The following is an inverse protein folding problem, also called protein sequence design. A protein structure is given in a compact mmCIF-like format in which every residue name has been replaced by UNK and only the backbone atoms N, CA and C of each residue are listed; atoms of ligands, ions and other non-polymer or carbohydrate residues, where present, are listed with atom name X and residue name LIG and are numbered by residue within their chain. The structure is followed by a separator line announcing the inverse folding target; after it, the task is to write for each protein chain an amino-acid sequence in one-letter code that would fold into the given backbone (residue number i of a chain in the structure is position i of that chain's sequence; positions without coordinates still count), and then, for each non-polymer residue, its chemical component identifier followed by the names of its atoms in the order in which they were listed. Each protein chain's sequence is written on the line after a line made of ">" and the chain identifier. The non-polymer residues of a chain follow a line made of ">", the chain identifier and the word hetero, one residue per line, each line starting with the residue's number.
data_IF_440371406348
#
_entry.id   IF_440371406348
#
_cell.length_a   1.000
_cell.length_b   1.000
_cell.length_c   1.000
_cell.angle_alpha   90.00
_cell.angle_beta   90.00
_cell.angle_gamma   90.00
#
_symmetry.space_group_name_H-M   'P 1'
#
loop_
_entity.id
_entity.type
_entity.pdbx_description
1 polymer ?
#
# COMPACT_ATOMS: atom_id res chain seq x y z
N UNK A 1 0.42 -5.09 29.65
CA UNK A 1 1.32 -4.75 28.02
C UNK A 1 0.98 -3.49 27.54
N UNK A 2 1.64 -2.82 27.85
CA UNK A 2 1.22 -1.46 26.88
C UNK A 2 1.34 -1.71 25.67
N UNK A 3 0.12 -1.65 24.99
CA UNK A 3 0.03 -1.26 23.44
C UNK A 3 0.59 -0.28 22.96
N UNK A 4 1.54 -0.50 21.75
CA UNK A 4 2.35 0.80 21.28
C UNK A 4 0.84 1.80 20.48
N UNK A 5 1.17 2.99 20.12
CA UNK A 5 0.06 3.58 19.85
C UNK A 5 -0.37 3.85 18.32
N UNK A 6 0.72 3.46 17.69
CA UNK A 6 0.98 3.47 16.18
C UNK A 6 1.69 1.82 15.77
N UNK A 7 0.26 1.43 14.84
CA UNK A 7 0.49 0.28 14.58
C UNK A 7 0.73 0.10 13.10
N UNK A 8 1.58 -0.71 12.20
CA UNK A 8 1.75 -0.87 10.85
C UNK A 8 1.59 -2.04 10.39
N UNK A 9 0.22 -2.27 9.53
CA UNK A 9 0.57 -3.42 8.65
C UNK A 9 0.65 -3.26 7.20
N UNK A 10 2.28 -3.73 6.96
CA UNK A 10 2.76 -3.44 5.59
C UNK A 10 2.32 -4.87 4.49
N UNK A 11 2.98 -4.48 3.39
CA UNK A 11 2.88 -6.06 2.47
C UNK A 11 2.45 -6.10 1.26
N UNK A 12 2.52 -6.57 0.32
CA UNK A 12 2.01 -6.40 -1.29
C UNK A 12 0.63 -6.19 -1.42
N UNK A 13 0.16 -5.73 -2.39
CA UNK A 13 -1.00 -6.00 -3.18
C UNK A 13 -1.82 -7.50 -2.92
N UNK A 14 -3.11 -7.35 -2.61
CA UNK A 14 -3.79 -8.83 -2.89
C UNK A 14 -3.21 -9.84 -1.38
N UNK A 15 -2.16 -8.90 -0.26
CA UNK A 15 -2.06 -10.04 0.50
C UNK A 15 -3.13 -10.59 2.10
N UNK A 16 -4.32 -9.04 1.49
CA UNK A 16 -4.93 -9.59 2.84
C UNK A 16 -5.17 -8.38 4.33
N UNK A 17 -4.23 -7.72 3.70
CA UNK A 17 -3.87 -6.67 5.09
C UNK A 17 -5.19 -5.89 5.88
N UNK A 18 -6.03 -5.21 4.44
CA UNK A 18 -6.94 -4.61 4.51
C UNK A 18 -7.82 -5.21 5.71
N UNK A 19 -8.17 -6.74 5.38
CA UNK A 19 -8.96 -7.55 6.43
C UNK A 19 -8.48 -8.10 7.71
N UNK A 20 -6.87 -7.74 7.72
CA UNK A 20 -6.41 -8.01 9.24
C UNK A 20 -6.13 -7.20 9.57
N UNK A 21 -5.80 -5.79 9.34
CA UNK A 21 -5.93 -4.83 9.73
C UNK A 21 -7.03 -3.78 10.22
N UNK A 22 -8.01 -4.19 9.73
CA UNK A 22 -9.54 -4.01 10.26
C UNK A 22 -9.74 -4.89 11.73
N UNK A 23 -9.69 -6.64 11.58
CA UNK A 23 -10.12 -6.88 12.49
C UNK A 23 -9.15 -6.51 13.95
N UNK A 24 -7.74 -6.45 13.68
CA UNK A 24 -7.12 -6.29 14.56
C UNK A 24 -7.16 -4.65 15.45
N UNK A 25 -7.71 -3.37 14.50
CA UNK A 25 -8.04 -2.55 14.84
C UNK A 25 -9.25 -2.09 15.91
N UNK A 26 -10.41 -3.42 15.35
CA UNK A 26 -11.68 -3.03 16.07
C UNK A 26 -11.40 -4.11 17.42
N UNK A 27 -10.16 -5.19 17.41
CA UNK A 27 -10.26 -6.11 18.66
C UNK A 27 -9.13 -5.18 20.03
N UNK A 28 -8.39 -3.60 19.32
CA UNK A 28 -7.87 -3.30 20.36
C UNK A 28 -8.74 -2.01 20.45
N UNK A 29 -9.40 -1.36 19.75
CA UNK A 29 -9.90 0.14 19.65
C UNK A 29 -9.33 1.29 19.03
N UNK A 30 -8.47 0.58 18.00
CA UNK A 30 -7.86 1.66 17.24
C UNK A 30 -8.38 2.10 16.18
N UNK A 31 -8.13 3.20 15.76
CA UNK A 31 -8.29 3.52 14.55
C UNK A 31 -7.46 2.93 13.42
N UNK A 32 -8.14 3.16 12.19
CA UNK A 32 -7.64 2.60 10.84
C UNK A 32 -7.54 3.45 10.12
N UNK A 33 -6.57 3.64 9.20
CA UNK A 33 -6.21 4.46 7.88
C UNK A 33 -5.34 3.84 7.16
N UNK A 34 -5.69 3.62 5.77
CA UNK A 34 -5.59 2.64 4.82
C UNK A 34 -4.31 3.99 3.67
N UNK A 35 -3.21 3.44 3.45
CA UNK A 35 -2.44 4.34 3.06
C UNK A 35 -2.77 4.71 1.25
N UNK A 36 -4.05 3.98 1.09
CA UNK A 36 -4.69 4.49 -0.32
C UNK A 36 -5.76 5.33 0.29
N UNK A 37 -6.26 5.63 1.01
CA UNK A 37 -7.01 6.81 1.52
C UNK A 37 -6.23 8.23 2.07
N UNK A 38 -5.00 8.21 1.95
CA UNK A 38 -3.98 8.68 2.19
C UNK A 38 -3.58 9.36 0.84
N UNK A 39 -3.25 8.55 -0.27
CA UNK A 39 -2.85 8.70 -1.79
C UNK A 39 -3.64 9.42 -2.19
N UNK A 40 -5.04 9.31 -2.04
CA UNK A 40 -6.16 9.72 -2.21
C UNK A 40 -6.16 11.24 -2.19
N UNK A 41 -6.00 11.49 -1.09
CA UNK A 41 -5.93 13.00 -0.24
C UNK A 41 -5.01 13.83 -0.84
N UNK A 42 -3.76 13.26 -0.91
CA UNK A 42 -2.65 14.09 -1.00
C UNK A 42 -2.63 14.26 -2.82
N UNK A 43 -3.31 13.01 -3.82
CA UNK A 43 -3.39 13.54 -4.60
C UNK A 43 -4.47 14.31 -5.15
N UNK A 44 -5.61 14.44 -4.59
CA UNK A 44 -6.36 15.90 -4.47
C UNK A 44 -5.96 17.28 -4.61
N UNK A 45 -5.10 17.56 -3.81
CA UNK A 45 -4.16 18.27 -3.09
C UNK A 45 -2.75 18.79 -3.81
N UNK A 46 -2.02 17.89 -5.18
CA UNK A 46 -1.10 18.08 -5.54
C UNK A 46 -1.68 18.25 -7.31
N UNK A 47 -0.68 18.45 -8.19
CA UNK A 47 -0.39 18.20 -9.69
C UNK A 47 0.61 17.10 -10.08
N UNK A 48 0.12 17.09 -11.47
CA UNK A 48 1.43 15.87 -12.16
C UNK A 48 2.45 17.08 -11.87
N UNK A 49 3.07 18.08 -11.91
CA UNK A 49 4.44 18.75 -12.39
C UNK A 49 4.58 18.08 -10.75
N UNK A 50 3.99 18.44 -9.40
CA UNK A 50 4.39 18.29 -8.12
C UNK A 50 5.23 16.61 -7.74
N UNK A 51 3.71 15.93 -8.67
CA UNK A 51 3.58 14.34 -7.81
C UNK A 51 3.13 13.52 -9.13
N UNK A 52 3.96 13.52 -9.81
CA UNK A 52 3.81 12.51 -11.41
C UNK A 52 3.46 11.43 -11.52
N UNK A 53 4.37 10.63 -10.32
CA UNK A 53 3.72 9.37 -10.53
C UNK A 53 2.09 8.90 -9.37
N UNK A 54 1.55 9.91 -8.83
CA UNK A 54 0.77 9.82 -8.13
C UNK A 54 -0.20 10.76 -9.57
N UNK A 55 -0.25 10.82 -10.42
CA UNK A 55 -0.90 11.28 -11.36
C UNK A 55 -0.74 10.51 -12.42
N UNK A 56 -0.28 9.56 -12.77
CA UNK A 56 0.29 8.63 -13.64
C UNK A 56 -0.84 7.73 -14.07
N UNK A 57 -2.04 7.63 -13.79
CA UNK A 57 -3.42 7.12 -14.34
C UNK A 57 -4.13 8.50 -14.56
N UNK A 58 -3.88 9.77 -14.79
CA UNK A 58 -4.56 10.56 -14.93
C UNK A 58 -5.55 10.56 -16.34
N UNK A 59 -6.60 10.42 -16.56
CA UNK A 59 -7.29 10.90 -17.98
C UNK A 59 -7.44 9.12 -18.63
N UNK A 60 -6.78 8.31 -17.87
CA UNK A 60 -6.74 6.83 -17.98
C UNK A 60 -7.56 5.78 -17.55
N UNK A 61 -8.32 5.08 -17.88
CA UNK A 61 -9.13 3.89 -17.18
C UNK A 61 -8.28 3.24 -16.48
N UNK A 62 -8.08 2.95 -15.55
CA UNK A 62 -7.20 1.76 -14.55
C UNK A 62 -6.84 0.41 -15.15
N UNK A 63 -7.62 0.02 -16.17
CA UNK A 63 -7.09 -1.23 -16.84
C UNK A 63 -6.98 -1.27 -17.92
N UNK A 64 -6.79 0.18 -18.46
CA UNK A 64 -6.06 0.22 -20.21
C UNK A 64 -4.60 0.73 -19.55
N UNK A 65 -4.22 1.24 -18.07
CA UNK A 65 -3.01 1.44 -17.42
C UNK A 65 -2.45 0.64 -17.13
N UNK A 66 -2.92 -0.36 -16.82
CA UNK A 66 -2.36 -1.77 -15.98
C UNK A 66 -1.91 -2.88 -17.35
N UNK A 67 -3.23 -2.98 -18.24
CA UNK A 67 -2.46 -3.29 -19.52
C UNK A 67 -1.50 -2.94 -20.52
N UNK A 68 -1.37 -1.59 -20.53
CA UNK A 68 -0.89 -0.94 -21.35
C UNK A 68 0.71 -1.06 -21.21
N UNK A 69 0.59 -1.17 -19.78
CA UNK A 69 2.10 -0.65 -18.65
C UNK A 69 3.08 -1.61 -19.26
N UNK A 70 4.53 -2.20 -18.98
CA UNK A 70 5.57 -3.10 -18.59
C UNK A 70 5.37 -3.17 -17.25
N UNK A 71 5.70 -4.33 -16.36
CA UNK A 71 6.42 -4.57 -15.26
C UNK A 71 7.24 -4.07 -14.68
N UNK A 72 7.77 -3.36 -15.13
CA UNK A 72 8.88 -2.37 -14.50
C UNK A 72 8.05 -1.33 -14.44
N UNK A 73 7.53 -0.38 -15.68
CA UNK A 73 6.86 0.81 -15.36
C UNK A 73 6.20 1.16 -14.57
N UNK A 74 5.07 -0.26 -13.76
CA UNK A 74 4.12 -0.57 -12.93
C UNK A 74 4.93 -0.90 -11.60
N UNK A 75 5.96 -1.04 -11.33
CA UNK A 75 6.96 -1.33 -10.22
C UNK A 75 7.16 0.57 -9.78
N UNK A 76 7.94 1.30 -10.89
CA UNK A 76 8.70 2.19 -10.59
C UNK A 76 7.06 3.68 -10.33
N UNK A 77 6.52 3.36 -11.02
CA UNK A 77 5.00 4.40 -10.89
C UNK A 77 4.53 3.89 -9.57
N UNK A 78 4.45 3.12 -8.81
CA UNK A 78 4.00 2.60 -7.87
C UNK A 78 5.23 3.00 -6.75
N UNK A 79 6.35 2.65 -6.87
CA UNK A 79 7.71 3.13 -5.72
C UNK A 79 7.43 4.50 -5.99
N UNK A 80 7.54 5.28 -7.18
CA UNK A 80 7.55 6.59 -7.00
C UNK A 80 6.30 7.64 -6.60
N UNK A 81 4.91 6.72 -6.84
CA UNK A 81 3.73 6.78 -5.75
C UNK A 81 4.38 7.12 -4.26
N UNK A 82 4.68 5.92 -3.80
CA UNK A 82 5.01 5.61 -2.60
C UNK A 82 5.93 7.04 -1.63
N UNK A 83 7.00 7.31 -2.45
CA UNK A 83 8.26 8.62 -2.29
C UNK A 83 6.96 9.67 -1.94
N UNK A 84 6.50 10.15 -3.07
CA UNK A 84 5.89 10.96 -3.38
C UNK A 84 4.69 11.39 -2.19
N UNK A 85 3.97 10.04 -1.40
CA UNK A 85 3.19 10.07 0.06
C UNK A 85 4.01 9.99 1.10
N UNK A 86 4.82 9.38 0.96
CA UNK A 86 5.66 9.00 2.31
C UNK A 86 5.75 10.08 3.37
N UNK A 87 5.62 11.69 3.05
CA UNK A 87 6.22 12.40 3.90
C UNK A 87 4.88 12.78 4.76
N UNK A 88 3.43 12.75 3.66
CA UNK A 88 1.93 12.89 4.72
C UNK A 88 1.55 10.97 5.56
N UNK A 89 2.63 10.35 5.22
CA UNK A 89 2.28 9.17 5.69
C UNK A 89 3.10 9.16 6.97
N UNK A 90 4.64 9.62 7.32
CA UNK A 90 5.15 10.13 8.60
C UNK A 90 4.52 10.97 9.50
N UNK A 91 4.11 12.14 9.05
CA UNK A 91 3.68 13.25 9.58
C UNK A 91 2.59 12.83 10.08
N UNK A 92 1.53 11.59 9.76
CA UNK A 92 0.27 10.93 10.39
C UNK A 92 1.08 10.02 11.53
N UNK A 93 1.74 9.62 11.51
CA UNK A 93 2.24 8.25 12.26
C UNK A 93 3.13 9.13 13.06
N UNK A 94 3.86 10.02 12.78
CA UNK A 94 4.12 11.02 14.11
C UNK A 94 3.66 11.37 15.15
N UNK A 95 2.19 12.33 14.66
CA UNK A 95 1.30 12.85 14.94
C UNK A 95 0.11 12.09 15.73
N UNK A 96 0.85 11.02 15.25
CA UNK A 96 -0.71 9.65 16.29
C UNK A 96 0.24 9.18 17.66
N UNK A 97 1.72 9.30 17.37
CA UNK A 97 2.48 8.68 18.14
C UNK A 97 2.03 9.74 20.23
N UNK A 98 2.21 11.06 19.65
CA UNK A 98 1.53 12.09 20.54
C UNK A 98 0.66 12.25 21.20
N UNK A 99 -0.81 11.78 20.21
CA UNK A 99 -2.13 11.78 20.18
C UNK A 99 -2.22 10.62 21.71
N UNK A 100 -3.59 11.13 21.68
CA UNK A 100 -4.03 10.13 22.76
C UNK A 100 -4.71 9.06 22.78
N UNK A 101 -5.56 8.94 20.66
CA UNK A 101 -5.60 8.34 19.90
C UNK A 101 -4.96 7.41 19.11
N UNK A 102 -5.13 5.83 19.10
CA UNK A 102 -3.80 4.86 18.98
C UNK A 102 -4.76 4.45 17.47
N UNK A 103 -3.79 4.22 16.84
CA UNK A 103 -3.75 3.87 15.25
C UNK A 103 -3.36 2.79 14.37
N UNK A 104 -3.79 1.85 13.59
CA UNK A 104 -2.93 1.22 12.63
C UNK A 104 -3.70 2.12 11.60
N UNK A 105 -1.90 2.06 10.93
CA UNK A 105 -2.01 2.18 9.15
C UNK A 105 -1.93 0.84 8.72
N UNK A 106 -2.09 0.49 7.59
CA UNK A 106 -2.13 -0.26 6.55
C UNK A 106 -2.22 0.17 5.21
N UNK A 107 -1.17 -0.94 4.54
CA UNK A 107 -0.97 -0.44 3.32
C UNK A 107 0.17 -1.08 2.49
N UNK A 108 0.43 -1.20 1.22
CA UNK A 108 1.59 -1.39 0.54
C UNK A 108 2.68 -0.47 0.41
N UNK A 109 2.30 0.88 0.48
CA UNK A 109 3.28 1.95 0.68
C UNK A 109 3.95 2.08 2.06
N UNK A 110 3.69 1.03 2.64
CA UNK A 110 4.60 0.85 4.57
C UNK A 110 5.65 -0.28 3.94
N UNK A 111 6.78 0.79 3.20
CA UNK A 111 7.97 0.05 2.79
C UNK A 111 8.67 -0.18 4.22
N UNK A 112 9.40 -1.62 4.10
CA UNK A 112 10.29 -1.78 5.78
C UNK A 112 11.82 -1.07 5.83
N UNK A 113 12.34 -0.87 4.80
CA UNK A 113 13.31 0.59 5.35
C UNK A 113 12.82 2.05 6.00
N UNK A 114 12.15 2.08 5.53
CA UNK A 114 11.52 3.25 5.78
C UNK A 114 10.90 3.53 7.27
N UNK A 115 10.19 2.37 7.71
CA UNK A 115 9.58 2.25 8.85
C UNK A 115 10.73 1.91 9.85
N UNK A 116 11.30 1.18 9.38
CA UNK A 116 12.61 0.93 10.32
C UNK A 116 13.08 1.94 10.72
N UNK A 117 13.83 3.01 9.66
CA UNK A 117 13.99 4.15 10.51
C UNK A 117 13.21 5.58 11.32
N UNK A 118 11.57 5.27 11.19
CA UNK A 118 10.93 5.37 12.20
C UNK A 118 11.12 4.82 13.87
N UNK A 119 11.01 3.47 13.35
CA UNK A 119 11.34 2.35 14.62
C UNK A 119 12.24 2.99 15.95
N UNK A 120 13.18 3.61 14.96
CA UNK A 120 14.90 4.26 15.63
C UNK A 120 14.43 5.04 16.39
N UNK A 121 13.47 6.03 15.75
CA UNK A 121 13.28 7.13 16.66
C UNK A 121 11.96 7.53 17.38
N UNK A 122 10.74 6.38 17.23
CA UNK A 122 9.02 6.06 17.90
C UNK A 122 9.42 4.97 18.58
N UNK A 123 9.41 5.01 20.16
CA UNK A 123 9.75 4.15 20.65
C UNK A 123 7.46 3.47 20.24
N UNK A 124 6.32 4.81 20.54
CA UNK A 124 5.55 3.81 20.36
C UNK A 124 4.65 3.79 19.09
N UNK A 125 5.79 3.03 18.28
CA UNK A 125 5.37 2.49 16.97
C UNK A 125 5.89 0.87 16.65
N UNK A 126 4.58 0.06 16.07
CA UNK A 126 4.96 -1.55 16.06
C UNK A 126 5.00 -1.45 14.52
N UNK A 127 5.38 -2.15 13.66
CA UNK A 127 5.18 -2.92 12.45
C UNK A 127 5.19 -4.37 12.57
N UNK A 128 4.30 -4.86 11.32
CA UNK A 128 4.36 -6.34 10.96
C UNK A 128 4.33 -6.14 9.20
N UNK A 129 4.33 -7.39 9.30
CA UNK A 129 4.52 -7.12 6.83
C UNK A 129 3.89 -8.54 6.88
N UNK A 130 2.64 -8.53 5.97
CA UNK A 130 2.06 -10.27 5.51
C UNK A 130 2.60 -10.20 4.22
N UNK A 131 3.29 -11.27 3.81
CA UNK A 131 4.06 -11.71 2.73
C UNK A 131 2.56 -13.22 2.47
N UNK A 132 3.29 -13.43 1.20
CA UNK A 132 2.78 -14.63 0.41
C UNK A 132 3.12 -15.18 -0.17
N UNK A 133 2.98 -16.98 -0.72
CA UNK A 133 3.89 -17.54 -1.47
C UNK A 133 3.00 -17.24 -3.00
N UNK A 134 4.26 -16.92 -4.04
CA UNK A 134 3.99 -16.54 -5.56
C UNK A 134 2.47 -17.54 -5.99
N UNK A 135 2.12 -18.63 -5.41
CA UNK A 135 0.77 -19.34 -5.49
C UNK A 135 -0.13 -18.91 -4.76
N UNK A 136 -0.48 -18.45 -4.11
CA UNK A 136 -1.04 -17.57 -3.24
C UNK A 136 -1.79 -16.41 -3.84
N UNK A 137 -0.63 -15.39 -4.30
CA UNK A 137 -0.54 -14.03 -4.74
C UNK A 137 -1.45 -14.43 -6.26
N UNK A 138 -1.30 -15.53 -6.83
CA UNK A 138 -1.61 -15.52 -8.06
C UNK A 138 -2.97 -16.11 -8.12
N UNK A 139 -3.25 -16.99 -6.66
CA UNK A 139 -4.74 -17.62 -6.66
C UNK A 139 -5.41 -16.40 -6.72
N UNK A 140 -5.18 -15.06 -5.63
CA UNK A 140 -5.59 -14.15 -5.20
C UNK A 140 -5.97 -13.54 -6.34
N UNK A 141 -4.99 -13.03 -7.23
CA UNK A 141 -4.76 -12.20 -8.54
C UNK A 141 -6.19 -12.54 -9.44
N UNK A 142 -5.58 -13.76 -9.62
CA UNK A 142 -7.07 -14.39 -10.66
C UNK A 142 -8.38 -14.44 -10.05
N UNK A 143 -8.67 -14.49 -8.75
CA UNK A 143 -9.81 -14.29 -8.25
C UNK A 143 -10.45 -12.86 -7.85
N UNK A 144 -9.52 -12.42 -8.43
CA UNK A 144 -9.76 -10.92 -7.71
C UNK A 144 -10.99 -10.14 -9.24
N UNK A 145 -12.23 -11.15 -9.50
CA UNK A 145 -13.16 -10.64 -10.44
C UNK A 145 -13.76 -9.30 -10.53
N UNK A 146 -14.08 -8.51 -9.82
CA UNK A 146 -14.29 -7.42 -9.60
C UNK A 146 -13.30 -6.54 -10.03
N UNK A 147 -11.96 -6.29 -9.77
CA UNK A 147 -10.78 -5.59 -9.89
C UNK A 147 -10.84 -5.67 -11.68
N UNK A 148 -11.09 -6.86 -12.55
CA UNK A 148 -10.52 -7.50 -13.84
C UNK A 148 -12.02 -6.79 -14.59
N UNK A 149 -13.15 -6.74 -13.94
CA UNK A 149 -15.02 -6.71 -14.59
C UNK A 149 -14.99 -5.10 -15.66
N UNK A 150 -15.30 -5.96 -17.06
CA UNK A 150 -15.09 -4.32 -18.27
C UNK A 150 -13.85 -4.39 -18.49
N UNK A 151 -12.38 -5.10 -18.41
CA UNK A 151 -11.25 -4.49 -19.10
C UNK A 151 -11.61 -5.51 -20.33
N UNK A 152 -10.91 -4.54 -21.13
CA UNK A 152 -10.48 -5.23 -22.41
C UNK A 152 -10.46 -6.27 -22.75
N UNK A 153 -9.36 -6.81 -22.25
CA UNK A 153 -8.17 -8.34 -22.12
C UNK A 153 -7.96 -7.96 -20.24
N UNK A 154 -8.66 -8.91 -20.21
CA UNK A 154 -8.48 -9.43 -18.45
C UNK A 154 -7.29 -10.31 -18.35
N UNK A 155 -6.89 -11.08 -19.22
CA UNK A 155 -5.74 -12.17 -19.33
C UNK A 155 -3.93 -11.00 -19.78
N UNK A 156 -4.65 -9.97 -20.03
CA UNK A 156 -3.24 -9.28 -20.33
C UNK A 156 -3.06 -8.26 -18.93
N UNK A 157 -4.30 -7.96 -18.39
CA UNK A 157 -3.77 -7.07 -17.11
C UNK A 157 -3.51 -8.18 -16.24
N UNK A 158 -3.92 -9.44 -15.68
CA UNK A 158 -3.53 -10.32 -15.08
C UNK A 158 -1.87 -10.51 -15.23
N UNK A 159 -1.50 -10.94 -16.52
CA UNK A 159 -0.26 -10.83 -16.59
C UNK A 159 0.80 -9.35 -16.82
N UNK A 160 0.56 -8.74 -16.46
CA UNK A 160 1.33 -7.28 -15.85
C UNK A 160 0.97 -7.30 -14.38
N UNK A 161 -0.08 -7.36 -13.64
CA UNK A 161 -0.41 -7.28 -12.41
C UNK A 161 0.36 -7.94 -11.67
N UNK A 162 -0.24 -9.28 -11.78
CA UNK A 162 0.73 -10.60 -10.75
C UNK A 162 1.99 -10.48 -11.19
N UNK A 163 3.05 -10.60 -11.82
CA UNK A 163 4.37 -10.54 -12.00
C UNK A 163 4.80 -9.43 -11.11
N UNK A 164 4.20 -8.15 -11.52
CA UNK A 164 4.59 -6.56 -10.35
C UNK A 164 4.29 -7.08 -8.67
N UNK A 165 3.17 -7.52 -8.49
CA UNK A 165 3.02 -8.00 -7.12
C UNK A 165 3.42 -8.90 -6.68
N UNK A 166 4.22 -10.16 -7.30
CA UNK A 166 5.15 -10.91 -6.99
C UNK A 166 6.20 -9.96 -6.40
N UNK A 167 7.22 -9.56 -7.59
CA UNK A 167 8.43 -8.76 -7.82
C UNK A 167 8.34 -7.83 -6.32
N UNK A 168 7.13 -6.85 -6.10
CA UNK A 168 6.71 -5.96 -4.74
C UNK A 168 6.89 -6.76 -3.35
N UNK A 169 6.02 -8.37 -3.46
CA UNK A 169 6.56 -9.47 -2.33
C UNK A 169 7.94 -9.71 -1.95
N UNK A 170 8.63 -9.37 -3.04
CA UNK A 170 10.22 -9.82 -2.69
C UNK A 170 10.97 -8.58 -2.38
N UNK A 171 10.59 -7.31 -2.99
CA UNK A 171 11.37 -6.67 -2.12
C UNK A 171 11.16 -6.32 -0.71
N UNK A 172 10.09 -6.25 -0.52
CA UNK A 172 9.47 -6.27 0.76
C UNK A 172 10.02 -7.44 1.93
N UNK A 173 10.53 -8.44 1.85
CA UNK A 173 11.69 -9.44 2.11
C UNK A 173 12.64 -9.42 2.44
N UNK A 174 13.35 -8.55 1.54
CA UNK A 174 14.65 -8.58 1.27
C UNK A 174 15.24 -7.20 2.52
#
# INVERSE_FOLDING_TARGET
>A
VTHPKVLVVGGPPMVGKSSVARLIAARLGYGCMSTDDIGLAIKSVTTVETHPHSHAMDGIDYRDYYAGRSVEQLLDDGMGMHEEMWPGIEAGMRAHADWSFPILYEGWAMWPERVAALLNDMDQLSAVWLTASDELLEQRVRGAERFYAGASDQEMMIAKYLPRNIEYNRLMMD
#
